data_IF_817251281448
#
_entry.id   IF_817251281448
#
_cell.length_a   1.000
_cell.length_b   1.000
_cell.length_c   1.000
_cell.angle_alpha   90.00
_cell.angle_beta   90.00
_cell.angle_gamma   90.00
#
_symmetry.space_group_name_H-M   'P 1'
#
loop_
_entity.id
_entity.type
_entity.pdbx_description
1 polymer ?
#
# COMPACT_ATOMS: atom_id res chain seq x y z
N UNK A 1 10.04 8.69 13.07
CA UNK A 1 10.49 9.60 12.28
C UNK A 1 9.20 10.23 11.72
N UNK A 2 9.37 11.58 11.67
CA UNK A 2 8.15 12.40 11.40
C UNK A 2 8.42 12.46 9.80
N UNK A 3 7.47 12.25 8.60
CA UNK A 3 7.70 11.99 7.30
C UNK A 3 8.01 13.21 6.85
N UNK A 4 9.48 13.17 6.44
CA UNK A 4 10.23 13.57 5.71
C UNK A 4 10.22 13.73 3.94
N UNK A 5 9.69 14.79 3.63
CA UNK A 5 10.04 14.47 1.92
C UNK A 5 10.85 13.78 1.47
N UNK A 6 10.45 12.90 0.45
CA UNK A 6 11.30 11.99 -0.64
C UNK A 6 12.32 12.81 -1.28
N UNK A 7 13.47 12.22 -1.02
CA UNK A 7 14.17 12.98 -2.11
C UNK A 7 13.56 12.67 -3.84
N UNK A 8 14.14 13.12 -4.90
CA UNK A 8 13.62 12.97 -6.28
C UNK A 8 14.54 11.49 -6.68
N UNK A 9 15.60 11.17 -6.38
CA UNK A 9 16.10 9.97 -6.50
C UNK A 9 15.17 8.92 -5.89
N UNK A 10 14.99 8.76 -4.67
CA UNK A 10 13.79 8.06 -4.48
C UNK A 10 12.35 7.84 -4.96
N UNK A 11 11.97 8.34 -5.25
CA UNK A 11 10.80 8.70 -6.02
C UNK A 11 11.03 8.10 -7.61
N UNK A 12 12.27 8.17 -7.88
CA UNK A 12 12.48 8.12 -9.27
C UNK A 12 12.54 6.52 -9.56
N UNK A 13 13.51 6.34 -8.40
CA UNK A 13 13.59 4.66 -8.00
C UNK A 13 12.67 4.00 -7.83
N UNK A 14 11.74 4.66 -7.02
CA UNK A 14 10.05 3.93 -6.67
C UNK A 14 9.67 3.50 -7.69
N UNK A 15 9.33 4.56 -8.85
CA UNK A 15 8.70 4.58 -10.23
C UNK A 15 8.90 3.61 -11.08
N UNK A 16 10.54 3.57 -10.83
CA UNK A 16 10.94 2.24 -12.05
C UNK A 16 10.85 0.83 -11.45
N UNK A 17 10.46 0.99 -10.35
CA UNK A 17 10.34 -0.50 -9.33
C UNK A 17 8.34 -0.90 -9.94
N UNK A 18 7.71 -0.37 -10.06
CA UNK A 18 6.22 -0.10 -10.67
C UNK A 18 6.42 -1.32 -11.62
N UNK A 19 5.68 -2.52 -11.62
CA UNK A 19 5.71 -3.28 -12.94
C UNK A 19 5.44 -2.87 -14.24
N UNK A 20 5.68 -3.61 -15.18
CA UNK A 20 5.56 -2.82 -16.19
C UNK A 20 3.82 -3.39 -16.68
N UNK A 21 3.21 -2.46 -17.43
CA UNK A 21 1.79 -2.52 -17.61
C UNK A 21 1.10 -2.04 -16.35
N UNK A 22 1.39 -1.11 -15.58
CA UNK A 22 0.86 -0.54 -14.53
C UNK A 22 1.31 0.49 -14.46
N UNK A 23 -0.21 1.38 -13.93
CA UNK A 23 -0.25 2.99 -13.94
C UNK A 23 -0.20 3.21 -12.49
N UNK A 24 0.41 4.00 -11.75
CA UNK A 24 0.73 4.87 -10.26
C UNK A 24 -0.74 5.61 -10.85
N UNK A 25 -1.90 5.33 -9.54
CA UNK A 25 -3.00 6.33 -9.78
C UNK A 25 -2.40 7.39 -8.44
N UNK A 26 -2.06 6.83 -7.02
CA UNK A 26 -1.53 7.38 -6.10
C UNK A 26 -0.41 6.88 -5.22
N UNK A 27 0.14 7.38 -4.67
CA UNK A 27 1.01 7.23 -3.91
C UNK A 27 1.58 8.40 -2.74
N UNK A 28 1.49 7.63 -1.62
CA UNK A 28 2.05 8.11 -0.33
C UNK A 28 2.62 7.53 0.96
N UNK A 29 4.29 8.34 1.28
CA UNK A 29 5.05 7.79 2.42
C UNK A 29 4.01 6.77 3.98
N UNK A 30 4.47 5.94 3.87
CA UNK A 30 3.73 5.20 5.20
C UNK A 30 4.82 4.37 5.85
N UNK A 31 3.91 4.13 7.43
CA UNK A 31 4.78 2.92 7.46
C UNK A 31 3.86 1.71 7.85
N UNK A 32 4.71 1.10 7.55
CA UNK A 32 3.73 -0.59 7.35
C UNK A 32 3.72 -1.54 8.66
N UNK A 33 3.04 -1.62 9.15
CA UNK A 33 2.44 -2.35 10.27
C UNK A 33 2.07 -4.38 9.74
N UNK A 34 2.43 -5.07 10.59
CA UNK A 34 1.88 -6.56 10.06
C UNK A 34 1.22 -7.08 11.55
N UNK A 35 0.87 -8.01 11.47
CA UNK A 35 0.43 -9.13 12.25
C UNK A 35 0.42 -10.09 11.99
N UNK A 36 0.61 -10.92 13.14
CA UNK A 36 1.07 -12.45 12.41
C UNK A 36 -0.10 -13.35 12.98
N UNK A 37 -0.50 -14.51 12.03
CA UNK A 37 -1.59 -15.26 12.07
C UNK A 37 -1.05 -16.56 13.48
N UNK A 38 -1.89 -16.99 14.11
CA UNK A 38 -3.29 -17.13 13.92
C UNK A 38 -3.92 -16.08 14.79
N UNK A 39 -3.34 -15.54 16.20
CA UNK A 39 -4.04 -14.83 16.77
C UNK A 39 -4.27 -12.97 16.52
N UNK A 40 -3.51 -12.38 15.72
CA UNK A 40 -3.56 -11.38 15.28
C UNK A 40 -3.48 -10.18 15.89
N UNK A 41 -3.23 -10.31 17.33
CA UNK A 41 -3.29 -10.15 18.52
C UNK A 41 -2.79 -8.37 18.33
N UNK A 42 -1.29 -8.38 17.97
CA UNK A 42 -0.30 -7.52 18.62
C UNK A 42 0.25 -6.81 16.91
N UNK A 43 0.17 -5.72 16.21
CA UNK A 43 0.78 -4.64 15.48
C UNK A 43 2.39 -5.03 15.37
N UNK A 44 2.94 -4.97 14.71
CA UNK A 44 4.48 -5.25 14.74
C UNK A 44 4.72 -4.26 13.36
N UNK A 45 5.63 -3.21 13.99
CA UNK A 45 6.30 -2.31 12.80
C UNK A 45 7.26 -3.24 12.08
N UNK A 46 6.82 -3.04 10.99
CA UNK A 46 7.92 -3.99 9.45
C UNK A 46 9.02 -3.11 9.25
N UNK A 47 8.21 -1.72 8.73
CA UNK A 47 9.11 -0.91 7.79
C UNK A 47 8.54 0.47 6.99
N UNK A 48 9.06 1.55 6.48
CA UNK A 48 8.75 2.51 6.27
C UNK A 48 8.84 2.62 5.17
N UNK A 49 7.79 3.12 3.93
CA UNK A 49 7.94 2.78 2.24
C UNK A 49 7.08 3.94 2.22
N UNK A 50 6.95 4.10 0.25
CA UNK A 50 5.65 4.52 -0.51
C UNK A 50 5.06 3.10 -0.36
N UNK A 51 3.45 3.46 0.17
CA UNK A 51 2.59 2.70 -0.71
C UNK A 51 2.07 3.56 -1.91
N UNK A 52 1.90 2.65 -2.99
CA UNK A 52 0.93 3.51 -4.12
C UNK A 52 0.20 1.90 -4.12
N UNK A 53 -1.14 2.97 -5.05
CA UNK A 53 -2.37 2.15 -6.04
C UNK A 53 -1.72 2.50 -7.24
N UNK A 54 -1.65 1.15 -7.92
CA UNK A 54 -1.51 0.93 -9.32
C UNK A 54 -2.97 0.77 -9.94
N UNK A 55 -3.07 0.73 -11.46
CA UNK A 55 -4.12 0.61 -12.27
C UNK A 55 -3.12 -0.24 -13.46
N UNK A 56 -3.43 -1.96 -13.97
CA UNK A 56 -2.83 -2.61 -14.78
C UNK A 56 -3.63 -2.46 -15.90
N UNK A 57 -2.64 -1.90 -16.94
CA UNK A 57 -2.95 -1.57 -18.19
C UNK A 57 -3.82 -2.29 -19.52
N UNK A 58 -4.21 -3.46 -18.77
CA UNK A 58 -4.54 -5.09 -19.34
C UNK A 58 -5.75 -5.28 -18.47
N UNK A 59 -5.56 -5.96 -17.60
CA UNK A 59 -6.66 -6.38 -16.91
C UNK A 59 -7.55 -4.99 -16.37
N UNK A 60 -7.22 -4.06 -15.84
CA UNK A 60 -7.82 -3.14 -15.59
C UNK A 60 -7.97 -3.37 -14.13
N UNK A 61 -7.39 -4.17 -13.20
CA UNK A 61 -7.33 -4.42 -11.92
C UNK A 61 -6.31 -3.42 -11.18
N UNK A 62 -6.74 -3.25 -9.91
CA UNK A 62 -5.90 -2.16 -9.28
C UNK A 62 -5.13 -2.86 -7.87
N UNK A 63 -3.61 -2.45 -7.92
CA UNK A 63 -3.22 -3.72 -7.14
C UNK A 63 -2.17 -2.29 -6.19
N UNK A 64 -1.95 -2.74 -4.74
CA UNK A 64 -1.35 -1.74 -3.64
C UNK A 64 -0.25 -2.40 -3.72
N UNK A 65 1.14 -1.76 -3.76
CA UNK A 65 2.10 -1.99 -3.84
C UNK A 65 2.98 -1.28 -2.28
N UNK A 66 3.41 -1.97 -1.94
CA UNK A 66 4.49 -1.19 -0.51
C UNK A 66 6.16 -1.83 -0.84
N UNK A 67 6.47 -0.44 -1.25
CA UNK A 67 8.13 -0.35 -1.68
C UNK A 67 8.55 0.24 -0.16
N UNK A 68 9.72 -0.76 -0.10
CA UNK A 68 10.32 -0.36 1.32
C UNK A 68 11.54 0.88 0.65
N UNK A 69 11.49 1.92 1.46
CA UNK A 69 12.56 3.18 1.54
C UNK A 69 13.90 2.19 2.21
N UNK A 70 14.16 1.25 2.75
CA UNK A 70 15.06 0.88 3.01
C UNK A 70 15.81 -0.32 2.55
N UNK A 71 15.00 -1.48 2.00
CA UNK A 71 14.87 -2.24 0.85
C UNK A 71 15.49 -1.63 -0.62
N UNK A 72 15.33 -0.37 -0.57
CA UNK A 72 14.96 0.17 -1.97
C UNK A 72 14.41 -0.59 -3.29
N UNK A 73 13.29 -2.01 -2.37
CA UNK A 73 12.79 -2.57 -3.81
C UNK A 73 11.12 -2.83 -3.21
N UNK A 74 10.07 -3.17 -3.73
CA UNK A 74 8.64 -3.47 -3.24
C UNK A 74 8.81 -5.04 -2.48
N UNK A 75 8.44 -4.76 -1.29
CA UNK A 75 8.01 -6.35 -0.23
C UNK A 75 6.83 -6.29 0.25
N UNK A 76 5.71 -6.17 -0.41
CA UNK A 76 4.55 -6.22 -0.56
C UNK A 76 3.73 -5.73 -1.69
N UNK A 77 2.96 -6.95 -2.35
CA UNK A 77 1.65 -6.30 -3.42
C UNK A 77 0.76 -7.15 -2.97
N UNK A 78 -0.12 -6.42 -3.04
CA UNK A 78 -1.87 -7.31 -3.25
C UNK A 78 -2.46 -6.88 -3.90
N UNK A 79 -3.42 -7.47 -4.49
CA UNK A 79 -4.46 -7.05 -5.68
C UNK A 79 -6.33 -6.91 -4.75
N UNK A 80 -6.33 -5.51 -5.22
CA UNK A 80 -7.56 -5.08 -4.88
C UNK A 80 -8.86 -5.37 -5.02
N UNK A 81 -9.54 -6.41 -4.43
CA UNK A 81 -10.61 -7.17 -4.42
C UNK A 81 -11.91 -6.12 -4.00
N UNK A 82 -13.16 -6.68 -4.46
CA UNK A 82 -14.17 -5.67 -4.53
C UNK A 82 -15.08 -6.42 -3.13
N UNK A 83 -14.48 -6.92 -2.70
CA UNK A 83 -15.08 -7.68 -1.00
C UNK A 83 -13.57 -7.87 -0.38
N UNK A 84 -12.54 -6.84 -0.56
CA UNK A 84 -11.74 -6.56 0.63
C UNK A 84 -11.94 -5.73 1.79
N UNK A 85 -11.86 -6.08 2.60
CA UNK A 85 -12.68 -5.45 4.09
C UNK A 85 -11.57 -4.76 4.37
N UNK A 86 -11.76 -3.26 4.34
CA UNK A 86 -11.16 -2.37 4.65
C UNK A 86 -11.65 -1.37 6.48
N UNK A 87 -11.11 -1.61 7.10
CA UNK A 87 -10.70 -1.13 8.75
C UNK A 87 -10.29 0.22 8.83
N UNK A 88 -11.20 1.09 8.92
CA UNK A 88 -10.93 2.59 8.96
C UNK A 88 -10.60 3.07 10.61
N UNK A 89 -9.44 3.50 10.99
CA UNK A 89 -9.44 4.06 12.11
C UNK A 89 -9.02 5.55 11.81
N UNK A 90 -8.44 6.52 13.09
CA UNK A 90 -8.31 8.14 12.36
C UNK A 90 -6.79 8.56 11.47
N UNK A 91 -6.17 7.43 12.20
CA UNK A 91 -4.73 7.08 11.43
C UNK A 91 -4.29 5.85 11.33
N UNK A 92 -4.72 5.21 11.26
CA UNK A 92 -4.23 3.77 10.92
C UNK A 92 -5.57 3.13 10.05
N UNK A 93 -5.63 2.41 8.99
CA UNK A 93 -6.35 1.56 8.40
C UNK A 93 -5.59 0.35 8.23
N UNK A 94 -6.37 -0.90 8.14
CA UNK A 94 -5.68 -2.41 8.09
C UNK A 94 -6.75 -2.66 6.94
N UNK A 95 -6.23 -3.79 6.00
CA UNK A 95 -6.86 -4.47 5.16
C UNK A 95 -6.26 -5.69 5.53
N UNK A 96 -7.40 -6.66 5.51
CA UNK A 96 -6.90 -8.21 5.52
C UNK A 96 -6.48 -8.96 3.93
N UNK A 97 -4.89 -9.24 4.00
CA UNK A 97 -4.63 -9.91 2.48
C UNK A 97 -4.70 -10.85 2.87
N UNK A 98 -4.08 -12.17 1.58
CA UNK A 98 -4.51 -13.44 1.86
C UNK A 98 -3.34 -14.48 3.33
N UNK A 99 -2.30 -13.35 3.31
CA UNK A 99 -0.97 -13.72 4.17
C UNK A 99 -0.95 -12.54 5.55
N UNK A 100 -1.18 -11.74 5.63
CA UNK A 100 -1.07 -10.39 6.35
C UNK A 100 -2.48 -9.41 6.79
N UNK A 101 -2.56 -8.79 7.65
CA UNK A 101 -2.98 -7.52 7.94
C UNK A 101 -1.94 -6.54 7.72
N UNK A 102 -2.39 -5.25 6.97
CA UNK A 102 -1.03 -3.96 6.76
C UNK A 102 -1.74 -2.85 6.89
N UNK A 103 -0.84 -1.89 7.35
CA UNK A 103 -1.13 -0.48 7.76
C UNK A 103 -0.64 0.62 6.54
N UNK A 104 -1.95 1.28 6.24
CA UNK A 104 -1.49 2.47 5.14
C UNK A 104 -2.68 3.51 5.43
N UNK A 105 -2.26 4.79 5.87
CA UNK A 105 -2.55 6.23 6.56
C UNK A 105 -3.37 7.05 5.20
N UNK A 106 -3.53 5.91 4.14
CA UNK A 106 -4.52 7.32 2.77
C UNK A 106 -5.01 5.94 2.07
N UNK A 107 -5.13 4.28 2.55
CA UNK A 107 -5.82 3.82 1.41
C UNK A 107 -7.21 3.82 1.55
N UNK A 108 -8.05 3.83 2.41
CA UNK A 108 -9.44 4.14 2.06
C UNK A 108 -10.02 5.38 1.39
N UNK A 109 -9.84 6.47 1.86
CA UNK A 109 -9.48 7.38 0.81
C UNK A 109 -9.85 7.27 -0.94
N UNK A 110 -9.45 6.55 -1.04
CA UNK A 110 -8.97 6.36 -2.55
C UNK A 110 -9.94 5.06 -2.90
N UNK A 111 -10.30 4.10 -1.75
CA UNK A 111 -10.86 2.73 -2.25
C UNK A 111 -12.34 3.38 -2.73
N UNK A 112 -13.01 4.43 -1.40
CA UNK A 112 -13.80 4.98 -1.64
C UNK A 112 -13.89 5.92 -3.11
N UNK A 113 -12.93 6.78 -3.36
CA UNK A 113 -13.09 7.17 -4.79
C UNK A 113 -13.07 6.41 -5.78
N UNK A 114 -12.67 5.32 -5.26
CA UNK A 114 -12.59 4.16 -6.57
C UNK A 114 -14.09 3.69 -6.74
N UNK A 115 -14.53 2.96 -5.49
CA UNK A 115 -15.88 2.52 -4.98
C UNK A 115 -17.02 3.79 -5.96
N UNK A 116 -16.97 4.36 -5.82
CA UNK A 116 -18.01 5.87 -6.13
C UNK A 116 -18.00 5.88 -7.40
N UNK A 117 -17.06 5.24 -8.37
CA UNK A 117 -16.82 5.34 -10.23
C UNK A 117 -17.11 3.95 -10.56
N UNK A 118 -17.81 2.86 -9.34
CA UNK A 118 -18.04 1.55 -10.52
C UNK A 118 -19.62 1.51 -10.56
#
# INVERSE_FOLDING_TARGET
>A
MKASGLTEQEVTHFKSQVPQGEVIKKARVAELYMTVAPDHSDWSYSNTGIVSITKNTTTAYYQIHFYSLQEKRIVSTEELYIDMECSIYPHFFSFEGEVWECTLELICRLILELYDRI
#
